data_IF_212334989058
#
_entry.id   IF_212334989058
#
_cell.length_a   1.000
_cell.length_b   1.000
_cell.length_c   1.000
_cell.angle_alpha   90.00
_cell.angle_beta   90.00
_cell.angle_gamma   90.00
#
_symmetry.space_group_name_H-M   'P 1'
#
loop_
_entity.id
_entity.type
_entity.pdbx_description
1 polymer ?
#
# COMPACT_ATOMS: atom_id res chain seq x y z
N UNK A 1 -1.86 17.25 -9.30
CA UNK A 1 -0.90 16.91 -7.96
C UNK A 1 -0.40 15.67 -8.74
N UNK A 2 0.46 14.79 -7.57
CA UNK A 2 0.83 13.33 -8.16
C UNK A 2 1.39 12.85 -6.59
N UNK A 3 0.08 12.40 -6.15
CA UNK A 3 -0.28 11.38 -5.12
C UNK A 3 0.22 9.97 -5.26
N UNK A 4 0.83 9.28 -3.67
CA UNK A 4 1.55 8.27 -3.19
C UNK A 4 1.03 7.35 -2.24
N UNK A 5 0.30 6.35 -2.63
CA UNK A 5 -0.37 5.61 -1.85
C UNK A 5 0.51 4.34 -1.88
N UNK A 6 1.26 4.23 -0.33
CA UNK A 6 1.78 2.78 0.36
C UNK A 6 1.08 1.79 0.63
N UNK A 7 1.04 1.00 -0.22
CA UNK A 7 0.42 -0.45 0.92
C UNK A 7 1.49 -1.14 1.36
N UNK A 8 0.90 -1.47 2.54
CA UNK A 8 1.99 -2.15 3.14
C UNK A 8 0.85 -3.43 3.55
N UNK A 9 1.71 -4.81 3.54
CA UNK A 9 0.70 -5.93 3.38
C UNK A 9 2.00 -6.75 4.75
N UNK A 10 1.49 -7.12 5.79
CA UNK A 10 2.61 -8.20 6.50
C UNK A 10 1.55 -9.36 6.99
N UNK A 11 2.54 -10.82 7.52
CA UNK A 11 1.86 -11.56 7.53
C UNK A 11 2.57 -12.18 9.16
N UNK A 12 1.74 -12.64 9.78
CA UNK A 12 2.14 -13.21 11.20
C UNK A 12 2.48 -14.58 11.25
N UNK A 13 3.97 -15.12 12.25
CA UNK A 13 3.83 -16.30 11.99
C UNK A 13 2.90 -17.32 12.79
N UNK A 14 2.03 -16.71 13.53
CA UNK A 14 0.68 -17.29 14.02
C UNK A 14 -0.40 -17.83 13.54
N UNK A 15 -0.84 -16.24 11.95
CA UNK A 15 -2.06 -16.05 12.04
C UNK A 15 -1.85 -16.16 10.63
N UNK A 16 -2.99 -16.98 9.79
CA UNK A 16 -2.77 -16.79 8.15
C UNK A 16 -3.13 -15.79 7.72
N UNK A 17 -3.80 -14.56 8.79
CA UNK A 17 -4.74 -13.18 8.40
C UNK A 17 -3.48 -12.06 8.43
N UNK A 18 -3.59 -12.07 6.64
CA UNK A 18 -2.78 -10.52 6.45
C UNK A 18 -3.15 -9.48 7.02
N UNK A 19 -2.25 -8.55 7.62
CA UNK A 19 -2.63 -7.34 7.72
C UNK A 19 -2.21 -6.59 6.65
N UNK A 20 -3.74 -5.25 6.54
CA UNK A 20 -2.81 -5.17 5.25
C UNK A 20 -3.35 -3.32 5.56
N UNK A 21 -2.30 -2.45 5.24
CA UNK A 21 -2.62 -0.94 5.33
C UNK A 21 -2.04 -0.17 4.74
N UNK A 22 -2.96 0.68 3.84
CA UNK A 22 -2.65 2.07 3.24
C UNK A 22 -1.97 3.48 3.82
N UNK A 23 -1.08 4.29 3.27
CA UNK A 23 -0.60 5.28 3.79
C UNK A 23 -0.43 5.92 2.52
N UNK A 24 -1.46 7.18 2.60
CA UNK A 24 -0.94 7.99 1.46
C UNK A 24 -0.49 9.32 1.77
N UNK A 25 0.84 9.88 0.77
CA UNK A 25 1.99 10.79 0.86
C UNK A 25 2.80 10.51 2.38
N UNK A 26 2.99 9.90 2.43
CA UNK A 26 3.85 9.32 3.67
C UNK A 26 4.97 8.52 3.08
N UNK A 27 6.28 8.84 3.54
CA UNK A 27 7.17 8.23 3.24
C UNK A 27 7.61 6.85 3.36
N UNK A 28 8.41 5.93 2.63
CA UNK A 28 8.26 4.40 2.77
C UNK A 28 8.88 4.46 4.22
N UNK A 29 9.61 4.93 4.66
CA UNK A 29 9.96 4.74 6.32
C UNK A 29 9.04 4.89 7.58
N UNK A 30 8.52 6.18 6.84
CA UNK A 30 7.79 6.48 8.37
C UNK A 30 6.16 5.68 8.40
N UNK A 31 5.99 5.15 7.24
CA UNK A 31 4.84 4.35 6.84
C UNK A 31 5.11 2.72 7.51
N UNK A 32 6.40 2.09 7.34
CA UNK A 32 6.68 1.07 7.29
C UNK A 32 6.77 1.60 9.30
N UNK A 33 7.25 2.19 9.67
CA UNK A 33 7.44 2.00 11.50
C UNK A 33 6.25 2.64 11.87
N UNK A 34 4.78 3.26 11.52
CA UNK A 34 3.46 3.69 11.60
C UNK A 34 3.01 1.90 11.41
N UNK A 35 3.32 1.18 10.07
CA UNK A 35 2.61 -0.48 10.24
C UNK A 35 3.37 -1.06 11.13
N UNK A 36 4.50 -1.19 11.69
CA UNK A 36 5.17 -1.89 12.64
C UNK A 36 4.75 -1.56 14.11
N UNK A 37 4.44 -0.24 14.51
CA UNK A 37 4.04 -0.13 16.20
C UNK A 37 2.04 -0.53 16.12
N UNK A 38 1.80 -0.28 14.69
CA UNK A 38 0.13 -1.08 14.76
C UNK A 38 0.00 -2.33 14.88
N UNK A 39 1.25 -2.99 14.14
CA UNK A 39 1.31 -4.65 14.21
C UNK A 39 2.78 -5.39 14.50
N UNK A 40 2.83 -5.41 15.71
CA UNK A 40 4.46 -5.36 16.04
C UNK A 40 4.94 -7.18 15.61
N UNK A 41 3.91 -7.88 15.57
CA UNK A 41 4.20 -9.04 15.14
C UNK A 41 4.31 -9.71 13.81
N UNK A 42 4.34 -8.75 12.69
CA UNK A 42 4.31 -8.18 11.76
C UNK A 42 5.39 -9.03 11.00
N UNK A 43 6.16 -10.25 10.19
CA UNK A 43 7.42 -10.88 9.91
C UNK A 43 7.44 -10.23 8.50
N UNK A 44 6.85 -11.10 7.50
CA UNK A 44 6.86 -10.60 6.17
C UNK A 44 6.25 -9.69 5.68
N UNK A 45 6.84 -8.61 5.62
CA UNK A 45 6.29 -7.17 5.58
C UNK A 45 6.76 -7.20 3.52
N UNK A 46 5.52 -7.06 2.78
CA UNK A 46 5.24 -6.54 1.61
C UNK A 46 4.90 -5.16 1.34
N UNK A 47 5.49 -4.16 0.65
CA UNK A 47 5.29 -3.27 0.39
C UNK A 47 4.96 -2.82 -1.32
N UNK A 48 4.12 -2.24 -1.19
CA UNK A 48 3.37 -1.73 -2.97
C UNK A 48 3.23 -0.25 -2.99
N UNK A 49 4.00 0.97 -4.02
CA UNK A 49 3.98 1.68 -3.73
C UNK A 49 3.06 1.84 -4.71
N UNK A 50 1.73 2.81 -4.88
CA UNK A 50 0.86 3.19 -6.11
C UNK A 50 1.29 4.65 -6.72
N UNK A 51 1.64 5.38 -7.46
CA UNK A 51 1.55 6.85 -8.19
C UNK A 51 0.56 6.83 -8.78
N UNK A 52 -0.17 7.71 -8.02
CA UNK A 52 -1.54 8.49 -9.06
C UNK A 52 -1.78 9.78 -8.99
N UNK A 53 -2.14 10.32 -10.08
CA UNK A 53 -2.45 11.72 -10.15
C UNK A 53 -3.35 12.67 -9.36
N UNK A 54 -4.82 12.13 -9.83
CA UNK A 54 -6.19 13.30 -8.47
C UNK A 54 -7.00 11.87 -8.87
N UNK A 55 -7.30 11.09 -9.00
CA UNK A 55 -8.29 10.01 -9.74
C UNK A 55 -7.61 8.74 -8.70
N UNK A 56 -8.08 8.13 -7.64
CA UNK A 56 -7.83 6.62 -7.74
C UNK A 56 -8.93 5.65 -7.53
N UNK A 57 -8.79 4.86 -8.81
CA UNK A 57 -10.21 3.82 -8.68
C UNK A 57 -9.93 2.37 -8.31
N UNK A 58 -10.04 2.42 -6.95
CA UNK A 58 -9.87 1.18 -6.63
C UNK A 58 -11.18 0.50 -7.01
N UNK A 59 -10.76 -0.28 -7.99
CA UNK A 59 -11.87 -1.81 -8.38
C UNK A 59 -11.68 -2.48 -7.29
N UNK A 60 -12.86 -3.45 -6.59
CA UNK A 60 -12.79 -4.47 -6.22
C UNK A 60 -12.81 -5.42 -6.18
N UNK A 61 -12.20 -5.38 -8.00
CA UNK A 61 -11.84 -7.07 -8.42
C UNK A 61 -11.02 -7.47 -8.86
N UNK A 62 -9.37 -6.67 -7.98
CA UNK A 62 -8.36 -7.04 -7.90
C UNK A 62 -7.11 -6.71 -9.04
N UNK A 63 -6.92 -5.33 -9.31
CA UNK A 63 -6.06 -5.31 -10.25
C UNK A 63 -5.76 -3.29 -10.00
N UNK A 64 -4.88 -2.95 -9.36
CA UNK A 64 -4.70 -1.50 -9.23
C UNK A 64 -3.95 -1.20 -10.85
N UNK A 65 -5.31 -0.80 -11.70
CA UNK A 65 -4.54 -0.46 -13.02
C UNK A 65 -4.76 1.00 -12.95
N UNK A 66 -3.19 1.63 -12.92
CA UNK A 66 -2.82 2.72 -12.92
C UNK A 66 -3.12 3.30 -14.38
N UNK A 67 -4.44 3.80 -14.77
CA UNK A 67 -4.63 4.67 -16.48
C UNK A 67 -3.40 5.55 -16.98
N UNK A 68 -2.43 4.98 -17.24
CA UNK A 68 -1.71 5.86 -18.11
C UNK A 68 -1.59 4.86 -19.42
N UNK A 69 -2.45 5.70 -20.01
CA UNK A 69 -2.62 6.06 -21.24
C UNK A 69 -2.87 7.34 -21.93
N UNK A 70 -2.01 8.12 -21.87
CA UNK A 70 -1.81 9.10 -22.60
C UNK A 70 -0.92 9.00 -24.17
N UNK A 71 -1.71 7.71 -24.45
CA UNK A 71 -1.18 8.36 -26.49
C UNK A 71 -2.16 9.21 -26.86
N UNK A 72 -1.36 10.09 -27.82
CA UNK A 72 -1.76 11.06 -28.47
C UNK A 72 -2.55 11.24 -29.64
#
# INVERSE_FOLDING_TARGET
MTHTLLIITGYGSVSPKAWKRGYLDVSEPEARRRFLANYPSARDISLQAVVFADELTISSNSLIASASSLVL
#
